data_IF_108235359537
#
_entry.id   IF_108235359537
#
_cell.length_a   1.000
_cell.length_b   1.000
_cell.length_c   1.000
_cell.angle_alpha   90.00
_cell.angle_beta   90.00
_cell.angle_gamma   90.00
#
_symmetry.space_group_name_H-M   'P 1'
#
loop_
_entity.id
_entity.type
_entity.pdbx_description
1 polymer ?
#
# COMPACT_ATOMS: atom_id res chain seq x y z
N UNK A 1 6.63 -54.37 22.46
CA UNK A 1 5.64 -54.24 20.95
C UNK A 1 6.12 -55.00 19.81
N UNK A 2 6.95 -54.39 19.03
CA UNK A 2 7.46 -54.69 17.98
C UNK A 2 8.75 -56.22 18.49
N UNK A 3 9.78 -55.63 19.35
CA UNK A 3 10.22 -57.19 19.81
C UNK A 3 9.33 -58.55 19.79
N UNK A 4 8.04 -58.43 20.39
CA UNK A 4 7.59 -59.62 20.12
C UNK A 4 6.78 -59.90 19.18
N UNK A 5 6.93 -58.89 17.69
CA UNK A 5 6.21 -59.02 16.68
C UNK A 5 7.78 -59.63 15.56
N UNK A 6 8.59 -59.38 16.05
CA UNK A 6 10.05 -59.42 15.03
C UNK A 6 10.48 -60.77 15.94
N UNK A 7 10.10 -61.33 16.82
CA UNK A 7 10.59 -62.64 17.63
C UNK A 7 9.31 -63.90 16.93
N UNK A 8 8.12 -63.48 16.87
CA UNK A 8 6.99 -64.39 16.07
C UNK A 8 7.76 -64.17 14.20
N UNK A 9 8.38 -63.59 13.53
CA UNK A 9 8.63 -63.19 12.28
C UNK A 9 9.90 -64.36 12.26
N UNK A 10 10.58 -64.44 12.98
CA UNK A 10 11.93 -65.34 13.12
C UNK A 10 12.04 -66.86 13.87
N UNK A 11 10.81 -67.27 14.35
CA UNK A 11 10.47 -68.13 15.13
C UNK A 11 10.64 -69.75 13.60
N UNK A 12 11.48 -70.63 13.54
CA UNK A 12 11.43 -71.74 12.22
C UNK A 12 9.86 -72.40 12.26
N UNK A 13 9.45 -72.02 13.07
CA UNK A 13 8.02 -73.40 13.81
C UNK A 13 6.72 -73.05 13.30
N UNK A 14 6.41 -71.60 12.75
CA UNK A 14 4.96 -71.59 12.90
C UNK A 14 4.68 -71.41 11.07
N UNK A 15 3.18 -72.14 10.60
CA UNK A 15 3.00 -71.72 9.36
C UNK A 15 3.09 -71.03 8.39
N UNK A 16 3.62 -70.65 7.29
CA UNK A 16 3.85 -69.83 5.87
C UNK A 16 2.84 -68.68 6.11
N UNK A 17 1.22 -68.92 6.46
CA UNK A 17 0.84 -67.57 6.55
C UNK A 17 0.46 -66.78 7.76
N UNK A 18 1.02 -67.41 9.07
CA UNK A 18 1.25 -66.85 10.01
C UNK A 18 2.53 -65.91 10.01
N UNK A 19 3.39 -66.30 8.97
CA UNK A 19 4.28 -65.25 9.06
C UNK A 19 4.28 -64.22 8.12
N UNK A 20 3.11 -64.27 7.04
CA UNK A 20 3.12 -63.70 6.49
C UNK A 20 1.71 -62.42 6.79
N UNK A 21 1.10 -62.78 7.52
CA UNK A 21 -0.12 -62.08 8.52
C UNK A 21 1.05 -60.85 9.40
N UNK A 22 2.17 -61.29 10.01
CA UNK A 22 2.88 -60.37 10.75
C UNK A 22 3.70 -59.30 9.92
N UNK A 23 4.20 -60.01 8.83
CA UNK A 23 4.67 -59.08 8.21
C UNK A 23 4.00 -57.84 7.30
N UNK A 24 3.04 -58.76 6.87
CA UNK A 24 1.50 -57.59 6.39
C UNK A 24 1.54 -56.72 7.33
N UNK A 25 1.17 -57.15 8.51
CA UNK A 25 0.85 -56.27 9.78
C UNK A 25 2.00 -55.18 10.07
N UNK A 26 3.06 -55.54 9.89
CA UNK A 26 4.29 -54.13 10.02
C UNK A 26 4.06 -53.61 9.24
N UNK A 27 4.38 -53.72 7.72
CA UNK A 27 4.43 -52.79 6.46
C UNK A 27 2.57 -51.94 6.87
N UNK A 28 1.56 -52.41 7.51
CA UNK A 28 0.42 -51.71 7.64
C UNK A 28 0.53 -50.51 8.56
N UNK A 29 1.25 -51.20 9.62
CA UNK A 29 1.38 -49.62 11.09
C UNK A 29 2.67 -49.10 10.22
N UNK A 30 3.84 -49.25 9.69
CA UNK A 30 4.61 -48.28 8.91
C UNK A 30 4.38 -47.41 8.36
N UNK A 31 2.82 -47.93 7.14
CA UNK A 31 2.25 -47.19 5.93
C UNK A 31 1.33 -46.01 7.03
N UNK A 32 0.57 -46.29 8.28
CA UNK A 32 -0.80 -45.67 8.82
C UNK A 32 0.91 -44.98 10.00
N UNK A 33 1.78 -45.04 10.16
CA UNK A 33 2.49 -44.19 11.04
C UNK A 33 3.06 -42.80 9.91
N UNK A 34 3.99 -43.53 8.62
CA UNK A 34 4.38 -42.69 7.72
C UNK A 34 3.50 -41.43 7.33
N UNK A 35 2.64 -41.59 6.77
CA UNK A 35 1.49 -40.76 6.11
C UNK A 35 0.95 -39.53 7.18
N UNK A 36 0.39 -39.70 8.33
CA UNK A 36 0.36 -38.59 9.50
C UNK A 36 1.84 -37.80 9.74
N UNK A 37 2.89 -38.20 9.46
CA UNK A 37 4.24 -37.80 9.95
C UNK A 37 4.96 -36.75 8.64
N UNK A 38 4.75 -37.20 8.06
CA UNK A 38 4.90 -36.39 6.55
C UNK A 38 3.75 -35.18 6.30
N UNK A 39 2.51 -35.52 6.27
CA UNK A 39 1.58 -34.66 6.66
C UNK A 39 2.20 -33.59 7.59
N UNK A 40 2.21 -33.94 8.87
CA UNK A 40 2.61 -32.99 9.92
C UNK A 40 4.20 -31.92 9.73
N UNK A 41 4.98 -32.97 8.92
CA UNK A 41 6.23 -32.37 8.39
C UNK A 41 5.89 -31.12 7.44
N UNK A 42 5.04 -31.84 6.47
CA UNK A 42 4.70 -30.56 5.26
C UNK A 42 3.83 -29.70 6.00
N UNK A 43 3.00 -29.52 7.16
CA UNK A 43 2.22 -28.78 7.37
C UNK A 43 3.24 -27.61 8.45
N UNK A 44 4.33 -28.11 8.92
CA UNK A 44 5.14 -27.65 9.82
C UNK A 44 6.45 -26.39 8.69
N UNK A 45 6.13 -27.29 7.52
CA UNK A 45 7.43 -25.95 6.73
C UNK A 45 6.47 -25.15 5.78
N UNK A 46 4.98 -25.60 5.64
CA UNK A 46 4.55 -24.75 4.65
C UNK A 46 3.57 -23.48 5.55
N UNK A 47 3.36 -23.96 6.61
CA UNK A 47 2.40 -22.92 7.43
C UNK A 47 2.75 -23.07 9.04
N UNK A 48 3.94 -22.37 9.52
CA UNK A 48 4.61 -22.05 10.88
C UNK A 48 4.09 -21.29 11.57
N UNK A 49 2.80 -20.34 11.58
CA UNK A 49 2.51 -19.60 11.68
C UNK A 49 1.13 -19.84 12.82
N UNK A 50 0.55 -19.71 13.91
CA UNK A 50 -0.58 -19.28 14.33
C UNK A 50 -0.99 -17.51 14.74
N UNK A 51 -2.17 -17.84 14.68
CA UNK A 51 -2.47 -16.41 15.02
C UNK A 51 -3.46 -16.41 15.88
N UNK A 52 -3.14 -15.15 17.21
CA UNK A 52 -4.39 -15.66 18.32
C UNK A 52 -4.46 -14.22 18.50
N UNK A 53 -5.54 -13.81 19.14
CA UNK A 53 -6.57 -12.79 19.53
C UNK A 53 -6.19 -12.20 21.13
N UNK A 54 -5.29 -11.28 21.56
CA UNK A 54 -5.27 -10.75 22.64
C UNK A 54 -6.52 -9.37 23.07
N UNK A 55 -6.76 -9.01 23.77
CA UNK A 55 -7.40 -7.89 24.03
C UNK A 55 -6.58 -7.35 25.52
N UNK A 56 -5.73 -7.74 25.77
CA UNK A 56 -5.26 -7.14 27.02
C UNK A 56 -4.50 -5.51 26.30
N UNK A 57 -5.16 -4.69 26.27
CA UNK A 57 -5.07 -3.24 26.39
C UNK A 57 -4.38 -2.38 27.22
N UNK A 58 -3.91 -2.76 28.25
CA UNK A 58 -2.57 -2.41 28.87
C UNK A 58 -1.55 -2.13 29.06
N UNK A 59 -1.32 -2.97 27.87
CA UNK A 59 0.19 -3.10 27.44
C UNK A 59 0.42 -2.45 25.63
N UNK A 60 -0.63 -2.10 25.66
CA UNK A 60 -0.67 -1.76 23.85
C UNK A 60 0.01 -0.27 23.70
N UNK A 61 1.22 -0.16 23.07
CA UNK A 61 1.64 0.67 22.83
C UNK A 61 1.48 1.22 21.12
N UNK A 62 -0.23 2.20 21.18
CA UNK A 62 -0.64 1.87 19.49
C UNK A 62 0.03 3.53 19.08
N UNK A 63 0.48 3.68 17.98
CA UNK A 63 0.94 5.01 17.47
C UNK A 63 -0.26 5.40 16.21
N UNK A 64 -0.35 6.80 16.58
CA UNK A 64 -1.96 7.45 15.95
C UNK A 64 -1.81 7.16 14.48
N UNK A 65 -2.69 6.82 13.88
CA UNK A 65 -2.53 7.01 12.07
C UNK A 65 -1.95 8.30 11.51
N UNK A 66 -1.63 8.34 10.23
CA UNK A 66 -1.39 10.02 9.49
C UNK A 66 -2.38 9.98 9.27
N UNK A 67 -3.00 11.63 9.11
CA UNK A 67 -4.05 12.01 8.34
C UNK A 67 -3.49 13.02 7.20
N UNK A 68 -3.67 12.33 5.92
CA UNK A 68 -3.53 13.23 4.89
C UNK A 68 -5.41 13.88 4.26
N UNK A 69 -5.46 14.81 3.89
CA UNK A 69 -6.09 16.01 3.48
C UNK A 69 -6.15 15.81 2.13
N UNK A 70 -7.30 15.92 1.57
CA UNK A 70 -6.98 16.14 -0.36
C UNK A 70 -8.15 16.85 -0.35
N UNK A 71 -7.88 18.02 -0.77
CA UNK A 71 -9.26 19.22 -1.43
C UNK A 71 -9.17 18.71 -2.63
N UNK A 72 -10.71 18.63 -2.69
CA UNK A 72 -11.20 18.37 -4.06
C UNK A 72 -11.01 19.54 -5.30
N UNK A 73 -10.75 20.96 -4.83
CA UNK A 73 -10.23 21.52 -5.78
C UNK A 73 -8.30 21.58 -5.94
N UNK A 74 -7.89 20.52 -7.06
CA UNK A 74 -6.59 20.75 -7.19
C UNK A 74 -5.94 21.36 -7.75
N UNK A 75 -6.70 22.77 -8.48
CA UNK A 75 -5.47 24.07 -8.70
C UNK A 75 -5.98 25.20 -7.85
N UNK A 76 -4.37 26.06 -7.62
CA UNK A 76 -4.94 27.43 -7.16
C UNK A 76 -5.39 28.21 -8.30
N UNK A 77 -6.05 29.29 -7.75
CA UNK A 77 -7.43 30.03 -8.58
C UNK A 77 -6.37 31.33 -8.76
N UNK A 78 -5.24 31.92 -8.25
CA UNK A 78 -4.37 32.50 -7.94
C UNK A 78 -3.58 32.38 -8.99
N UNK A 79 -2.71 31.21 -8.80
CA UNK A 79 -1.51 31.07 -9.47
C UNK A 79 -1.92 30.48 -10.66
N UNK A 80 -3.01 30.01 -10.76
CA UNK A 80 -3.43 29.45 -12.50
C UNK A 80 -3.63 31.20 -12.87
N UNK A 81 -4.80 32.08 -12.60
CA UNK A 81 -4.58 33.24 -13.31
C UNK A 81 -3.75 34.08 -13.35
N UNK A 82 -2.34 33.79 -12.49
CA UNK A 82 -1.21 34.22 -12.99
C UNK A 82 -0.36 33.71 -14.12
N UNK A 83 -0.32 32.38 -13.87
CA UNK A 83 0.45 31.92 -14.85
C UNK A 83 -0.55 31.67 -16.04
N UNK A 84 -1.83 32.10 -16.30
CA UNK A 84 -2.58 32.11 -17.66
C UNK A 84 -1.96 33.25 -18.41
N UNK A 85 -1.78 34.18 -17.57
CA UNK A 85 -1.49 35.75 -18.02
C UNK A 85 -0.21 36.08 -18.26
N UNK A 86 0.82 35.48 -17.84
CA UNK A 86 2.12 35.25 -18.33
C UNK A 86 2.51 34.55 -19.94
N UNK A 87 1.46 34.19 -19.99
CA UNK A 87 1.44 33.17 -21.03
C UNK A 87 0.54 33.65 -22.54
N UNK A 88 1.32 34.98 -23.18
CA UNK A 88 0.56 35.42 -24.31
C UNK A 88 0.45 34.52 -25.77
N UNK A 89 1.61 33.42 -25.65
CA UNK A 89 1.62 32.83 -26.82
C UNK A 89 0.44 31.56 -26.97
N UNK A 90 -0.24 31.65 -25.97
CA UNK A 90 -1.47 30.47 -26.63
C UNK A 90 -2.92 31.14 -25.74
N UNK A 91 -3.56 30.58 -26.79
CA UNK A 91 -5.42 31.14 -25.94
C UNK A 91 -5.50 30.76 -24.25
N UNK A 92 -5.79 31.94 -24.18
CA UNK A 92 -6.07 31.52 -22.77
C UNK A 92 -7.10 30.32 -22.14
N UNK A 93 -7.92 30.35 -22.66
CA UNK A 93 -9.30 29.71 -22.84
C UNK A 93 -8.92 28.24 -23.11
N UNK A 94 -7.80 27.69 -23.96
CA UNK A 94 -7.15 26.82 -24.39
C UNK A 94 -5.95 26.19 -23.09
N UNK A 95 -5.13 26.71 -22.59
CA UNK A 95 -4.54 27.06 -21.69
C UNK A 95 -5.55 26.34 -20.11
N UNK A 96 -6.32 27.16 -19.39
CA UNK A 96 -7.52 26.71 -18.68
C UNK A 96 -8.04 25.59 -19.05
N UNK A 97 -8.14 25.21 -20.41
CA UNK A 97 -8.34 23.69 -20.38
C UNK A 97 -7.69 22.58 -19.78
N UNK A 98 -6.13 23.06 -20.79
CA UNK A 98 -5.74 22.01 -20.33
C UNK A 98 -4.75 21.93 -18.72
N UNK A 99 -4.61 22.88 -18.10
CA UNK A 99 -4.79 23.13 -16.76
C UNK A 99 -5.63 21.74 -15.76
N UNK A 100 -6.90 22.13 -16.08
CA UNK A 100 -8.09 21.43 -15.26
C UNK A 100 -7.84 19.77 -16.24
N UNK A 101 -7.62 19.33 -17.55
CA UNK A 101 -7.31 18.24 -18.03
C UNK A 101 -6.58 17.68 -17.22
N UNK A 102 -5.35 17.67 -16.99
CA UNK A 102 -4.12 18.00 -15.76
C UNK A 102 -4.32 17.83 -14.66
N UNK A 103 -5.44 18.76 -14.12
CA UNK A 103 -5.71 18.25 -12.59
C UNK A 103 -6.56 16.95 -12.03
N UNK A 104 -7.27 17.09 -13.47
CA UNK A 104 -8.46 15.81 -13.36
C UNK A 104 -8.25 14.75 -14.19
N UNK A 105 -6.59 14.65 -14.43
CA UNK A 105 -6.25 13.56 -15.17
C UNK A 105 -6.47 12.55 -14.70
N UNK A 106 -7.45 11.80 -14.59
CA UNK A 106 -8.13 10.35 -15.15
C UNK A 106 -7.37 9.53 -16.11
N UNK A 107 -7.23 7.94 -15.69
CA UNK A 107 -6.85 7.16 -17.07
C UNK A 107 -8.03 6.94 -17.76
N UNK A 108 -9.15 7.59 -17.76
CA UNK A 108 -10.14 7.60 -18.91
C UNK A 108 -10.61 8.56 -19.72
N UNK A 109 -9.70 9.48 -19.20
CA UNK A 109 -10.08 11.30 -19.32
C UNK A 109 -9.39 11.59 -21.17
N UNK A 110 -9.69 12.14 -22.05
CA UNK A 110 -9.17 12.09 -23.51
C UNK A 110 -7.78 12.49 -23.83
N UNK A 111 -7.03 12.32 -23.61
CA UNK A 111 -5.54 12.62 -23.80
C UNK A 111 -5.50 13.45 -25.20
N UNK A 112 -5.94 13.10 -26.23
CA UNK A 112 -5.90 13.20 -27.90
C UNK A 112 -5.90 14.88 -27.34
N UNK A 113 -6.30 15.55 -26.48
CA UNK A 113 -6.04 17.33 -26.70
C UNK A 113 -4.60 17.78 -25.84
N UNK A 114 -4.00 16.94 -25.60
CA UNK A 114 -2.72 17.54 -25.09
C UNK A 114 -1.39 17.69 -25.69
N UNK A 115 -1.48 16.98 -26.88
CA UNK A 115 -0.95 17.12 -27.79
C UNK A 115 -0.32 18.57 -28.72
N UNK A 116 -1.34 19.20 -28.50
CA UNK A 116 -1.32 20.61 -28.64
C UNK A 116 -0.44 21.37 -27.67
N UNK A 117 0.01 21.17 -26.64
CA UNK A 117 0.50 22.12 -25.32
C UNK A 117 1.84 21.59 -25.31
N UNK A 118 2.58 20.65 -26.19
CA UNK A 118 3.90 20.00 -25.73
C UNK A 118 5.25 21.00 -25.64
N UNK A 119 4.94 22.32 -25.82
CA UNK A 119 6.14 22.72 -25.93
C UNK A 119 6.37 24.07 -23.97
N UNK A 120 5.41 23.79 -23.43
CA UNK A 120 5.56 24.00 -21.97
C UNK A 120 5.98 22.80 -20.87
N UNK A 121 7.16 22.91 -20.28
CA UNK A 121 7.93 21.82 -19.32
C UNK A 121 7.11 21.74 -18.09
N UNK A 122 7.00 20.76 -17.53
CA UNK A 122 6.35 20.47 -16.38
C UNK A 122 6.86 21.57 -14.97
N UNK A 123 8.06 21.35 -14.90
CA UNK A 123 8.31 22.62 -13.90
C UNK A 123 7.95 24.26 -14.11
N UNK A 124 7.12 24.31 -14.94
CA UNK A 124 6.22 26.35 -15.15
C UNK A 124 5.33 25.85 -14.41
N UNK A 125 4.03 24.44 -14.57
CA UNK A 125 3.13 24.91 -14.42
C UNK A 125 2.84 23.99 -13.32
N UNK A 126 3.55 22.98 -12.52
CA UNK A 126 3.57 22.63 -11.12
C UNK A 126 3.55 23.28 -9.95
N UNK A 127 3.29 24.56 -10.29
CA UNK A 127 3.26 25.36 -8.94
C UNK A 127 1.92 25.51 -9.07
N UNK A 128 1.36 25.70 -10.02
CA UNK A 128 -0.42 26.23 -10.24
C UNK A 128 -1.11 24.87 -9.41
N UNK A 129 -0.48 23.89 -9.60
CA UNK A 129 -1.44 22.67 -8.52
C UNK A 129 -1.48 22.77 -6.91
N UNK A 130 -2.73 23.15 -6.53
CA UNK A 130 -2.68 22.73 -5.38
C UNK A 130 -1.56 21.76 -4.40
N UNK A 131 -0.96 21.31 -3.49
CA UNK A 131 0.14 20.38 -2.71
C UNK A 131 -0.79 19.65 -2.04
N UNK A 132 -0.45 18.33 -1.97
CA UNK A 132 -1.36 17.39 -1.31
C UNK A 132 -0.42 17.73 0.10
N UNK A 133 -1.68 17.97 1.00
CA UNK A 133 -1.41 18.65 2.66
C UNK A 133 -1.57 17.04 3.44
N UNK A 134 -0.61 16.54 4.13
CA UNK A 134 -0.58 15.86 4.82
C UNK A 134 -0.09 16.05 6.44
N UNK A 135 -0.57 15.41 7.60
CA UNK A 135 -0.37 15.89 8.65
C UNK A 135 0.23 14.71 9.38
N UNK A 136 1.81 14.21 10.02
CA UNK A 136 2.30 13.58 10.46
C UNK A 136 2.72 13.93 12.02
N UNK A 137 2.11 13.26 13.23
CA UNK A 137 2.19 13.71 14.49
C UNK A 137 3.75 13.25 14.86
N UNK A 138 4.45 12.91 14.25
CA UNK A 138 5.99 11.85 14.57
C UNK A 138 6.95 13.25 13.52
N UNK A 139 6.28 13.27 12.60
CA UNK A 139 7.12 14.71 11.58
C UNK A 139 6.43 15.76 11.58
N UNK A 140 6.70 16.20 12.79
CA UNK A 140 6.43 17.96 13.03
C UNK A 140 7.31 18.50 11.47
N UNK A 141 6.05 18.63 10.40
CA UNK A 141 6.55 19.30 9.26
C UNK A 141 5.82 20.50 9.79
N UNK A 142 6.48 21.73 9.12
CA UNK A 142 6.50 23.17 9.75
C UNK A 142 5.41 23.99 8.36
N UNK A 143 4.59 23.23 7.72
CA UNK A 143 4.62 23.61 6.40
C UNK A 143 2.42 23.81 6.79
N UNK A 144 2.13 25.11 6.13
CA UNK A 144 0.74 25.99 6.56
C UNK A 144 -0.15 25.55 7.54
N UNK A 145 0.04 26.01 8.53
CA UNK A 145 -1.30 26.74 9.42
C UNK A 145 -2.64 26.57 8.81
N UNK A 146 -2.85 25.84 7.68
CA UNK A 146 -4.52 26.48 7.87
C UNK A 146 -5.19 25.16 8.53
N UNK A 147 -4.98 24.35 9.15
CA UNK A 147 -5.64 23.09 9.56
C UNK A 147 -4.79 22.94 10.71
N UNK A 148 -5.42 23.09 12.12
CA UNK A 148 -5.08 22.70 13.58
C UNK A 148 -5.47 21.33 13.67
N UNK A 149 -4.74 20.51 13.78
CA UNK A 149 -5.11 18.61 14.41
C UNK A 149 -5.07 18.67 15.50
N UNK A 150 -6.06 19.24 16.55
CA UNK A 150 -5.60 18.93 17.89
C UNK A 150 -6.41 17.25 18.58
N UNK A 151 -5.47 16.49 18.73
CA UNK A 151 -5.20 15.68 19.53
C UNK A 151 -5.86 15.62 21.18
N UNK A 152 -6.66 15.31 21.65
CA UNK A 152 -6.79 15.55 22.95
C UNK A 152 -6.05 14.29 23.85
N UNK A 153 -6.19 14.22 25.02
CA UNK A 153 -4.97 13.21 25.91
C UNK A 153 -5.53 12.34 26.17
N UNK A 154 -6.69 11.69 25.56
CA UNK A 154 -7.31 10.57 25.14
C UNK A 154 -7.02 9.84 23.64
N UNK A 155 -5.94 9.03 23.86
CA UNK A 155 -5.27 8.72 22.43
C UNK A 155 -6.21 8.09 21.37
N UNK A 156 -7.84 8.23 21.43
CA UNK A 156 -8.42 7.71 19.79
C UNK A 156 -9.24 8.91 20.03
N UNK A 157 -9.20 9.57 20.49
CA UNK A 157 -9.83 11.37 19.81
C UNK A 157 -8.78 12.46 18.99
N UNK A 158 -9.46 12.61 17.69
CA UNK A 158 -8.84 13.81 16.77
C UNK A 158 -9.74 14.30 16.06
N UNK A 159 -9.63 15.81 16.56
CA UNK A 159 -10.08 16.90 15.97
C UNK A 159 -9.60 17.94 14.93
N UNK A 160 -10.79 18.03 13.84
CA UNK A 160 -9.73 18.99 13.00
C UNK A 160 -10.60 20.29 12.62
N UNK A 161 -9.40 21.38 13.34
CA UNK A 161 -10.89 22.87 12.97
C UNK A 161 -10.26 22.98 11.68
N UNK A 162 -11.13 23.31 10.83
CA UNK A 162 -10.72 24.51 9.73
C UNK A 162 -11.40 25.65 9.65
N UNK A 163 -10.37 26.81 9.38
CA UNK A 163 -11.03 27.78 8.84
C UNK A 163 -10.70 28.24 7.90
N UNK A 164 -11.69 28.54 7.13
CA UNK A 164 -11.51 29.21 5.62
C UNK A 164 -11.15 28.29 4.57
N UNK A 165 -12.14 26.98 4.51
CA UNK A 165 -11.98 25.81 3.65
C UNK A 165 -13.11 26.36 2.40
N UNK A 166 -13.17 27.06 1.77
CA UNK A 166 -14.01 27.72 0.84
C UNK A 166 -14.68 26.55 -0.86
N UNK A 167 -13.89 25.13 -0.57
CA UNK A 167 -13.83 24.10 -1.66
C UNK A 167 -14.01 22.25 -0.30
N UNK A 168 -14.66 21.19 -0.95
CA UNK A 168 -14.88 20.47 -0.30
C UNK A 168 -13.30 19.67 0.06
N UNK A 169 -13.22 18.78 0.96
CA UNK A 169 -11.64 17.80 0.68
C UNK A 169 -12.37 16.35 1.77
N UNK A 170 -11.25 15.19 1.22
CA UNK A 170 -11.69 14.38 1.69
C UNK A 170 -10.71 13.86 2.46
N UNK A 171 -10.53 12.77 3.73
CA UNK A 171 -9.54 13.24 4.76
C UNK A 171 -9.62 11.17 4.46
N UNK A 172 -8.28 11.01 4.58
CA UNK A 172 -7.49 9.99 4.02
C UNK A 172 -6.66 9.21 6.04
N UNK A 173 -7.16 8.35 6.15
CA UNK A 173 -6.21 7.65 7.26
C UNK A 173 -5.51 6.52 6.92
N UNK A 174 -4.38 6.62 7.27
CA UNK A 174 -3.36 4.92 6.63
C UNK A 174 -2.43 5.66 7.81
N UNK A 175 -1.62 4.48 7.61
CA UNK A 175 -0.57 4.46 8.66
C UNK A 175 0.86 5.13 8.28
N UNK A 176 1.90 5.58 9.29
CA UNK A 176 3.16 6.11 8.66
C UNK A 176 3.64 6.05 7.62
N UNK A 177 4.14 4.96 7.12
CA UNK A 177 4.66 4.10 6.06
C UNK A 177 3.72 3.69 5.15
N UNK A 178 2.78 4.19 5.04
CA UNK A 178 1.82 3.53 3.88
C UNK A 178 1.23 4.46 3.18
N UNK A 179 0.48 4.89 2.02
CA UNK A 179 0.22 5.63 1.11
C UNK A 179 -1.70 5.79 1.43
N UNK A 180 -2.16 7.14 1.61
CA UNK A 180 -3.56 7.33 1.38
C UNK A 180 -4.24 6.50 0.40
N UNK A 181 -5.10 5.72 0.81
CA UNK A 181 -6.00 4.68 -0.38
C UNK A 181 -7.33 5.24 -0.10
N UNK A 182 -8.12 4.77 -0.95
CA UNK A 182 -9.59 4.76 -1.41
C UNK A 182 -10.25 4.34 -0.08
N UNK A 183 -9.66 3.15 0.01
CA UNK A 183 -10.07 2.33 1.68
C UNK A 183 -10.83 2.95 2.27
N UNK A 184 -9.79 3.76 3.05
CA UNK A 184 -10.10 4.69 4.08
C UNK A 184 -10.11 5.90 4.05
N UNK A 185 -11.45 6.58 3.36
CA UNK A 185 -11.77 8.09 3.05
C UNK A 185 -12.65 7.91 3.88
N UNK A 186 -12.91 9.52 4.47
CA UNK A 186 -14.04 10.11 5.17
C UNK A 186 -14.18 11.12 4.17
N UNK A 187 -15.38 11.03 3.37
CA UNK A 187 -16.01 12.27 2.32
C UNK A 187 -17.02 13.30 3.56
N UNK A 188 -16.20 14.76 3.14
CA UNK A 188 -16.78 15.63 4.01
C UNK A 188 -17.83 16.58 2.69
N UNK A 189 -18.69 16.69 3.57
CA UNK A 189 -19.67 17.43 2.62
C UNK A 189 -19.65 19.26 2.87
N UNK A 190 -19.99 19.83 2.10
CA UNK A 190 -19.53 21.58 2.13
C UNK A 190 -21.34 21.99 3.47
N UNK A 191 -20.77 22.32 4.49
CA UNK A 191 -21.68 22.70 5.16
C UNK A 191 -21.42 21.76 6.66
N UNK A 192 -20.76 20.88 6.73
CA UNK A 192 -20.86 19.98 8.18
C UNK A 192 -19.73 20.57 8.92
N UNK A 193 -20.10 21.71 9.90
CA UNK A 193 -18.99 21.75 11.22
C UNK A 193 -18.04 22.61 11.18
N UNK A 194 -17.84 23.91 11.92
CA UNK A 194 -16.19 23.96 11.51
C UNK A 194 -15.08 23.55 12.27
N UNK A 195 -15.77 22.00 12.77
CA UNK A 195 -14.68 21.44 13.04
C UNK A 195 -15.09 19.70 13.16
N UNK A 196 -14.56 18.83 12.87
CA UNK A 196 -14.89 17.51 12.68
C UNK A 196 -14.04 17.04 13.71
N UNK A 197 -14.66 15.94 14.56
CA UNK A 197 -14.43 14.79 15.40
C UNK A 197 -14.37 13.70 15.13
N UNK A 198 -13.79 12.96 15.03
CA UNK A 198 -13.10 11.35 14.97
C UNK A 198 -12.64 10.75 16.06
N UNK A 199 -12.95 9.74 16.54
CA UNK A 199 -13.20 8.56 17.17
C UNK A 199 -12.96 7.09 16.68
N UNK A 200 -11.67 6.57 17.12
CA UNK A 200 -11.16 5.56 16.35
C UNK A 200 -10.92 4.61 17.59
N UNK A 201 -11.46 3.22 17.02
CA UNK A 201 -11.33 2.07 17.63
C UNK A 201 -9.76 1.09 16.38
N UNK A 202 -9.37 0.66 17.24
CA UNK A 202 -7.83 0.59 16.82
C UNK A 202 -8.12 -0.77 16.88
N UNK A 203 -7.44 -1.90 15.90
CA UNK A 203 -6.98 -3.34 16.21
C UNK A 203 -5.84 -3.33 15.41
N UNK A 204 -4.47 -3.52 16.18
CA UNK A 204 -3.11 -3.75 15.48
C UNK A 204 -3.06 -5.20 15.45
N UNK A 205 -2.31 -5.61 14.42
CA UNK A 205 -1.91 -7.23 14.50
C UNK A 205 -0.46 -7.21 14.71
N UNK A 206 0.29 -7.56 15.64
CA UNK A 206 1.41 -7.65 16.09
C UNK A 206 2.31 -8.91 15.61
N UNK A 207 3.62 -9.44 15.55
CA UNK A 207 4.10 -11.04 15.34
C UNK A 207 5.22 -10.31 16.65
N UNK A 208 5.30 -11.99 17.19
CA UNK A 208 6.08 -12.33 17.59
C UNK A 208 7.46 -11.68 17.11
N UNK A 209 8.74 -11.13 18.27
CA UNK A 209 9.80 -11.34 17.29
C UNK A 209 10.61 -12.54 16.46
N UNK A 210 9.91 -13.90 17.05
CA UNK A 210 10.58 -14.70 16.74
C UNK A 210 9.73 -16.02 15.33
N UNK A 211 8.96 -14.84 14.80
CA UNK A 211 8.69 -14.75 13.67
C UNK A 211 9.33 -13.90 12.49
N UNK A 212 10.14 -13.75 13.09
CA UNK A 212 11.07 -12.75 12.05
C UNK A 212 12.76 -13.39 11.67
N UNK A 213 12.30 -14.19 12.38
CA UNK A 213 13.55 -15.64 11.74
C UNK A 213 13.08 -17.02 10.81
N UNK A 214 11.85 -16.78 10.51
CA UNK A 214 11.47 -17.52 9.47
C UNK A 214 11.75 -17.15 8.23
N UNK A 215 11.77 -17.90 7.22
CA UNK A 215 11.78 -16.84 5.91
C UNK A 215 11.06 -16.37 5.43
N UNK A 216 10.70 -15.30 4.38
CA UNK A 216 9.38 -14.71 3.67
C UNK A 216 8.48 -15.44 2.97
N UNK A 217 8.59 -16.23 2.17
CA UNK A 217 7.91 -17.56 1.85
C UNK A 217 7.22 -18.68 2.67
N UNK A 218 7.83 -19.19 3.84
CA UNK A 218 7.32 -19.69 5.00
C UNK A 218 5.74 -18.60 5.57
N UNK A 219 6.20 -17.27 5.99
CA UNK A 219 5.37 -16.63 6.74
C UNK A 219 4.38 -15.83 6.34
N UNK A 220 4.63 -15.55 4.22
CA UNK A 220 3.93 -14.84 3.75
C UNK A 220 3.57 -13.84 3.22
N UNK A 221 4.32 -12.95 4.40
CA UNK A 221 4.61 -11.50 4.61
C UNK A 221 5.89 -11.19 5.24
N UNK A 222 6.44 -9.41 4.87
CA UNK A 222 7.21 -8.76 4.70
C UNK A 222 7.37 -7.86 6.00
N UNK A 223 7.83 -7.74 6.67
CA UNK A 223 8.20 -6.66 7.65
C UNK A 223 8.64 -5.49 6.99
N UNK A 224 8.55 -3.90 8.05
CA UNK A 224 8.73 -3.00 7.05
C UNK A 224 10.33 -2.84 6.79
N UNK A 225 11.35 -3.19 7.22
CA UNK A 225 12.45 -3.47 7.13
C UNK A 225 12.69 -4.46 6.04
N UNK A 226 12.14 -5.07 5.48
CA UNK A 226 12.38 -6.29 4.39
C UNK A 226 11.84 -5.92 3.16
N UNK A 227 12.31 -4.53 2.94
CA UNK A 227 12.22 -3.72 1.66
C UNK A 227 12.54 -4.54 0.77
N UNK A 228 12.83 -4.64 -0.58
CA UNK A 228 12.81 -5.15 -1.47
C UNK A 228 12.28 -4.36 -2.81
N UNK A 229 11.74 -3.27 -2.53
CA UNK A 229 11.24 -2.24 -3.48
C UNK A 229 12.68 -1.44 -3.94
N UNK A 230 12.44 -0.98 -5.13
CA UNK A 230 13.51 -0.15 -6.30
C UNK A 230 13.41 0.94 -5.68
N UNK A 231 12.03 1.65 -5.82
CA UNK A 231 12.12 3.19 -5.34
C UNK A 231 12.22 3.24 -4.01
N UNK A 232 11.61 2.37 -3.07
CA UNK A 232 11.43 2.34 -1.73
C UNK A 232 11.75 1.48 -0.92
N UNK A 233 13.40 1.53 -0.90
CA UNK A 233 14.54 0.29 -0.30
C UNK A 233 14.22 0.63 1.28
N UNK A 234 14.10 0.95 1.91
CA UNK A 234 14.11 1.50 3.23
C UNK A 234 13.18 1.09 4.28
N UNK A 235 12.07 0.87 3.14
CA UNK A 235 10.34 0.98 4.05
C UNK A 235 9.61 -0.37 3.03
N UNK A 236 8.85 -0.95 3.88
CA UNK A 236 8.18 -2.05 3.12
C UNK A 236 6.80 -1.40 3.48
N UNK A 237 5.73 -1.30 2.44
CA UNK A 237 3.75 -1.58 2.96
C UNK A 237 3.21 -1.70 1.40
N UNK A 238 2.30 -2.33 1.80
CA UNK A 238 1.61 -2.77 0.72
C UNK A 238 1.16 -1.97 -0.05
N UNK A 239 0.81 -0.77 0.20
CA UNK A 239 0.69 0.28 -0.61
C UNK A 239 1.87 0.55 -1.64
N UNK A 240 2.86 0.97 -0.87
CA UNK A 240 4.08 1.34 -1.64
C UNK A 240 4.97 0.13 -2.52
N UNK A 241 4.80 -1.32 -2.20
CA UNK A 241 4.94 -2.15 -3.05
C UNK A 241 3.65 -2.13 -4.43
N UNK A 242 2.23 -1.79 -4.06
CA UNK A 242 1.19 -1.00 -5.42
C UNK A 242 2.29 0.13 -6.10
N UNK A 243 2.60 1.19 -5.76
CA UNK A 243 3.42 2.00 -6.06
C UNK A 243 4.29 1.79 -6.82
N UNK A 244 5.43 0.77 -6.26
CA UNK A 244 6.61 0.95 -6.74
C UNK A 244 6.38 -0.10 -7.86
N UNK A 245 5.28 -1.10 -8.08
CA UNK A 245 4.85 -1.83 -8.98
C UNK A 245 4.35 -1.27 -10.22
N UNK A 246 3.69 -0.30 -10.21
CA UNK A 246 2.93 1.02 -10.86
C UNK A 246 3.86 1.60 -11.78
N UNK A 247 4.91 2.26 -11.11
CA UNK A 247 6.19 2.92 -11.72
C UNK A 247 6.92 2.18 -12.49
N UNK A 248 7.30 0.87 -11.74
CA UNK A 248 8.51 -0.15 -12.29
C UNK A 248 7.44 -0.15 -14.19
N UNK A 249 6.28 -0.28 -14.01
CA UNK A 249 5.42 -0.90 -15.19
C UNK A 249 5.12 0.68 -16.51
N UNK A 250 5.44 2.10 -15.55
CA UNK A 250 5.65 2.92 -16.19
C UNK A 250 7.06 3.12 -16.97
N UNK A 251 8.02 2.73 -16.17
CA UNK A 251 9.15 2.37 -17.10
C UNK A 251 9.63 1.57 -17.89
N UNK A 252 8.89 0.39 -17.37
CA UNK A 252 9.17 -0.65 -18.76
C UNK A 252 8.48 -0.56 -19.67
N UNK A 253 7.17 -0.02 -19.89
CA UNK A 253 6.36 0.03 -21.24
C UNK A 253 6.44 1.38 -21.22
N UNK A 254 6.61 2.75 -21.12
CA UNK A 254 7.22 3.62 -21.82
C UNK A 254 8.19 4.67 -21.39
N UNK A 255 9.05 3.87 -20.93
CA UNK A 255 10.26 4.69 -20.36
C UNK A 255 10.40 5.79 -20.11
N UNK A 256 9.52 6.28 -19.34
CA UNK A 256 9.31 7.41 -18.25
C UNK A 256 8.47 7.18 -16.92
N UNK A 257 8.01 7.94 -16.12
CA UNK A 257 7.42 8.44 -14.48
C UNK A 257 7.01 9.41 -14.64
N UNK A 258 5.73 9.78 -14.78
CA UNK A 258 5.17 11.08 -14.50
C UNK A 258 5.89 11.75 -13.41
N UNK A 259 5.99 12.98 -14.00
CA UNK A 259 6.69 14.36 -13.48
C UNK A 259 5.98 14.84 -11.61
N UNK A 260 4.74 13.79 -11.46
CA UNK A 260 4.73 13.78 -9.86
C UNK A 260 4.91 13.27 -9.03
N UNK A 261 5.93 12.04 -9.36
CA UNK A 261 6.62 11.24 -8.78
C UNK A 261 8.03 11.86 -8.32
N UNK A 262 8.44 13.08 -9.06
CA UNK A 262 9.95 13.35 -9.00
C UNK A 262 10.60 13.16 -7.90
N UNK A 263 9.69 14.06 -6.86
CA UNK A 263 10.31 13.61 -5.69
C UNK A 263 10.62 12.46 -4.72
N UNK A 264 10.47 10.99 -5.67
CA UNK A 264 10.55 9.94 -4.69
C UNK A 264 11.51 9.35 -5.95
N UNK A 265 11.10 9.94 -7.31
CA UNK A 265 12.01 9.44 -8.29
C UNK A 265 13.04 10.05 -8.85
N UNK A 266 14.05 10.97 -8.37
CA UNK A 266 14.74 12.11 -8.69
C UNK A 266 15.82 11.82 -9.71
N UNK A 267 15.79 10.76 -10.22
CA UNK A 267 17.11 10.24 -10.67
C UNK A 267 16.35 9.46 -12.25
N UNK A 268 15.03 9.45 -12.09
CA UNK A 268 14.44 8.94 -13.25
C UNK A 268 13.89 9.68 -14.30
N UNK A 269 13.73 9.07 -15.97
CA UNK A 269 13.69 9.93 -16.97
C UNK A 269 11.77 10.63 -16.19
N UNK A 270 11.77 11.96 -16.61
CA UNK A 270 10.40 12.21 -16.39
C UNK A 270 9.13 12.11 -17.75
N UNK A 271 8.65 11.76 -17.53
CA UNK A 271 7.42 11.96 -18.42
C UNK A 271 7.15 13.19 -19.11
N UNK A 272 7.31 12.78 -20.45
CA UNK A 272 6.87 14.47 -20.92
C UNK A 272 5.11 14.11 -21.74
N UNK A 273 4.40 15.32 -22.50
CA UNK A 273 3.42 14.72 -22.42
C UNK A 273 2.81 13.64 -23.57
N UNK A 274 4.11 13.16 -24.04
CA UNK A 274 4.47 11.72 -25.43
C UNK A 274 4.51 11.19 -24.19
N UNK A 275 4.62 10.86 -23.14
CA UNK A 275 5.25 9.69 -22.21
C UNK A 275 3.32 9.42 -21.17
N UNK A 276 3.42 10.73 -20.76
CA UNK A 276 1.91 10.37 -20.36
C UNK A 276 0.90 10.05 -21.24
N UNK A 277 0.92 10.27 -22.71
CA UNK A 277 0.22 9.56 -23.74
C UNK A 277 0.15 8.43 -23.71
N UNK A 278 1.70 7.59 -23.99
CA UNK A 278 2.08 6.37 -23.97
C UNK A 278 1.07 5.70 -22.86
N UNK A 279 1.12 6.42 -21.26
CA UNK A 279 0.65 5.59 -20.10
C UNK A 279 -0.93 5.32 -20.32
N UNK A 280 -1.40 6.36 -20.37
CA UNK A 280 -2.96 6.42 -21.15
C UNK A 280 -3.35 5.55 -21.98
N UNK A 281 -2.84 5.45 -23.09
CA UNK A 281 -2.82 4.49 -24.11
C UNK A 281 -3.00 2.82 -23.80
N UNK A 282 -1.99 2.48 -23.08
CA UNK A 282 -1.61 1.32 -22.32
C UNK A 282 -2.18 1.45 -20.65
N UNK A 283 -3.09 2.41 -20.78
CA UNK A 283 -3.64 2.68 -18.96
C UNK A 283 -4.13 0.76 -18.56
N UNK A 284 -5.38 0.28 -19.48
CA UNK A 284 -6.08 -0.93 -18.97
C UNK A 284 -4.45 -2.16 -19.36
N UNK A 285 -3.65 -1.84 -19.48
CA UNK A 285 -2.49 -3.16 -19.32
C UNK A 285 -1.42 -2.62 -17.75
N UNK A 286 -1.55 -1.74 -17.80
CA UNK A 286 -0.76 -0.84 -16.50
C UNK A 286 -1.66 -0.93 -15.23
N UNK A 287 -3.08 -0.97 -15.18
CA UNK A 287 -3.86 -1.25 -13.95
C UNK A 287 -4.02 -2.74 -13.83
N UNK A 288 -3.49 -3.76 -14.59
CA UNK A 288 -3.97 -5.05 -14.14
C UNK A 288 -3.02 -5.51 -13.08
N UNK A 289 -2.52 -4.93 -12.46
CA UNK A 289 -1.02 -5.34 -11.00
C UNK A 289 -2.68 -4.95 -9.90
#
# INVERSE_FOLDING_TARGET
>A
MIRNILSHAKLSSYHPIERYYWIFSIFVVFGMSFIPISSFVFKFLTNPINVSVDRNYFHFNLTFPSVTLCLHDRLNETAMNEFVSSNEKISKKQLVKFLFDLAYFDIDSNLDQLTKFTKIHPNEYIPVFNPITYYDKHRRNKDVEIYKVNFFDIETEASLSYQYIGSNFDIYLHGQMELPSRKSVIRTERGQASYIKLLFTTHAITSDSNVKSLAIFQRKCRFDDESNLLYFPGHYSPSLCQLNCKLSAYEKHCGCIPFFYHYVTPETNQCSHSGLKCIHKKARKLTLI
#
